data_IF_407412429680
#
_entry.id   IF_407412429680
#
_cell.length_a   1.000
_cell.length_b   1.000
_cell.length_c   1.000
_cell.angle_alpha   90.00
_cell.angle_beta   90.00
_cell.angle_gamma   90.00
#
_symmetry.space_group_name_H-M   'P 1'
#
loop_
_entity.id
_entity.type
_entity.pdbx_description
1 polymer ?
#
# COMPACT_ATOMS: atom_id res chain seq x y z
N UNK A 1 -27.29 10.72 25.88
CA UNK A 1 -27.22 10.40 24.28
C UNK A 1 -25.68 10.05 24.58
N UNK A 2 -25.08 9.14 23.92
CA UNK A 2 -23.61 8.20 23.89
C UNK A 2 -23.07 9.29 22.86
N UNK A 3 -21.69 9.63 23.18
CA UNK A 3 -20.86 10.46 22.36
C UNK A 3 -20.00 9.71 21.59
N UNK A 4 -20.06 9.78 20.18
CA UNK A 4 -18.80 9.42 19.64
C UNK A 4 -17.44 9.98 20.12
N UNK A 5 -16.18 8.96 19.94
CA UNK A 5 -15.05 9.26 20.43
C UNK A 5 -13.88 8.56 19.40
N UNK A 6 -12.45 9.24 19.34
CA UNK A 6 -11.82 8.45 18.93
C UNK A 6 -11.04 7.80 20.41
N UNK A 7 -10.29 6.26 20.08
CA UNK A 7 -9.68 5.88 21.17
C UNK A 7 -7.89 5.39 20.42
N UNK A 8 -7.15 6.12 21.17
CA UNK A 8 -5.43 5.51 20.79
C UNK A 8 -5.16 4.46 21.29
N UNK A 9 -4.92 3.21 20.77
CA UNK A 9 -4.30 1.83 20.76
C UNK A 9 -3.31 1.78 21.91
N UNK A 10 -2.39 3.15 21.29
CA UNK A 10 -1.14 2.86 22.00
C UNK A 10 -1.27 3.63 23.70
N UNK A 11 -1.94 4.86 23.70
CA UNK A 11 -1.89 5.95 24.83
C UNK A 11 -2.97 5.39 25.73
N UNK A 12 -4.22 4.68 25.00
CA UNK A 12 -5.65 4.58 25.69
C UNK A 12 -6.45 6.05 25.83
N UNK A 13 -5.71 6.76 25.28
CA UNK A 13 -6.60 8.09 25.27
C UNK A 13 -7.55 8.23 24.36
N UNK A 14 -8.63 8.89 24.81
CA UNK A 14 -9.59 9.06 24.52
C UNK A 14 -10.30 10.71 23.62
N UNK A 15 -9.98 10.53 22.47
CA UNK A 15 -10.67 12.15 22.03
C UNK A 15 -12.22 12.15 21.59
N UNK A 16 -13.04 13.04 22.42
CA UNK A 16 -14.41 12.87 22.16
C UNK A 16 -14.89 13.53 20.75
N UNK A 17 -15.48 13.48 20.69
CA UNK A 17 -16.31 14.29 19.41
C UNK A 17 -16.88 15.00 19.87
N UNK A 18 -16.87 16.81 19.78
CA UNK A 18 -17.92 17.76 20.20
C UNK A 18 -19.31 17.47 20.15
N UNK A 19 -19.41 16.92 18.90
CA UNK A 19 -20.83 16.80 18.49
C UNK A 19 -20.83 15.15 17.55
N UNK A 20 -21.53 14.69 17.67
CA UNK A 20 -22.02 13.27 17.36
C UNK A 20 -22.07 13.58 15.71
N UNK A 21 -21.02 12.69 14.93
CA UNK A 21 -21.57 12.89 13.15
C UNK A 21 -22.90 12.58 13.09
N UNK A 22 -23.42 13.54 12.04
CA UNK A 22 -24.67 13.72 11.12
C UNK A 22 -24.78 12.12 11.02
N UNK A 23 -23.01 11.70 10.10
CA UNK A 23 -23.46 10.47 9.03
C UNK A 23 -21.93 10.03 9.32
N UNK A 24 -21.99 8.40 8.79
CA UNK A 24 -21.15 7.62 8.81
C UNK A 24 -20.99 6.85 7.27
N UNK A 25 -20.07 7.29 6.75
CA UNK A 25 -20.16 6.45 5.40
C UNK A 25 -19.35 5.37 5.26
N UNK A 26 -19.15 4.00 5.14
CA UNK A 26 -18.64 2.90 5.29
C UNK A 26 -18.84 2.46 3.49
N UNK A 27 -17.54 2.67 3.24
CA UNK A 27 -17.21 1.75 1.71
C UNK A 27 -16.02 0.93 2.00
N UNK A 28 -16.31 -0.29 1.33
CA UNK A 28 -15.63 -0.99 0.76
C UNK A 28 -15.37 -1.46 -0.53
N UNK A 29 -13.89 -1.92 -0.72
CA UNK A 29 -13.60 -2.25 -2.29
C UNK A 29 -12.99 -3.50 -1.87
N UNK A 30 -13.33 -4.43 -3.04
CA UNK A 30 -12.51 -5.51 -3.12
C UNK A 30 -11.38 -5.66 -3.27
N UNK A 31 -10.71 -6.82 -2.87
CA UNK A 31 -9.51 -7.03 -3.61
C UNK A 31 -9.53 -7.68 -4.82
N UNK A 32 -9.71 -6.96 -5.83
CA UNK A 32 -9.79 -7.08 -7.20
C UNK A 32 -9.25 -6.06 -8.31
N UNK A 33 -7.94 -6.05 -9.06
CA UNK A 33 -7.91 -5.39 -9.73
C UNK A 33 -8.31 -5.98 -11.05
N UNK A 34 -7.75 -5.44 -12.38
CA UNK A 34 -7.50 -5.48 -13.93
C UNK A 34 -6.30 -6.08 -14.20
N UNK A 35 -6.45 -7.17 -14.85
CA UNK A 35 -5.31 -8.10 -14.90
C UNK A 35 -4.92 -7.59 -16.18
N UNK A 36 -3.18 -6.67 -15.73
CA UNK A 36 -2.81 -5.98 -17.53
C UNK A 36 -1.55 -6.54 -17.67
N UNK A 37 -1.04 -6.91 -19.01
CA UNK A 37 0.25 -7.42 -19.59
C UNK A 37 1.06 -6.46 -19.65
N UNK A 38 2.32 -6.07 -19.86
CA UNK A 38 3.51 -5.38 -20.27
C UNK A 38 3.00 -4.93 -21.63
N UNK A 39 2.07 -4.97 -22.73
CA UNK A 39 1.41 -4.54 -23.66
C UNK A 39 0.35 -4.00 -23.64
N UNK A 40 -0.15 -3.61 -22.66
CA UNK A 40 -1.88 -3.11 -21.87
C UNK A 40 -2.80 -4.05 -21.44
N UNK A 41 -3.98 -4.08 -21.63
CA UNK A 41 -5.18 -4.84 -20.88
C UNK A 41 -4.96 -6.07 -22.07
N UNK A 42 -5.16 -7.46 -21.65
CA UNK A 42 -5.27 -8.67 -22.30
C UNK A 42 -6.25 -8.60 -22.67
N UNK A 43 -7.10 -8.43 -23.64
CA UNK A 43 -8.20 -8.43 -24.11
C UNK A 43 -7.95 -8.76 -25.76
N UNK A 44 -8.43 -10.51 -25.62
CA UNK A 44 -8.29 -11.52 -26.66
C UNK A 44 -9.20 -10.83 -27.71
N UNK A 45 -9.48 -10.69 -28.95
CA UNK A 45 -10.53 -10.70 -30.07
C UNK A 45 -11.55 -11.73 -29.58
N UNK A 46 -12.88 -10.81 -29.22
CA UNK A 46 -13.70 -12.14 -28.74
C UNK A 46 -14.03 -11.62 -26.81
N UNK A 47 -13.26 -11.37 -26.10
CA UNK A 47 -13.29 -11.33 -24.96
C UNK A 47 -13.97 -9.53 -24.82
N UNK A 48 -15.00 -9.02 -24.43
CA UNK A 48 -15.97 -8.35 -23.76
C UNK A 48 -15.62 -7.30 -22.56
N UNK A 49 -14.97 -7.76 -21.70
CA UNK A 49 -14.44 -7.46 -20.47
C UNK A 49 -13.07 -8.01 -19.96
N UNK A 50 -12.32 -7.23 -18.93
CA UNK A 50 -10.82 -7.08 -19.01
C UNK A 50 -10.56 -8.35 -18.20
N UNK A 51 -9.90 -9.17 -18.21
CA UNK A 51 -9.95 -10.33 -17.40
C UNK A 51 -9.47 -9.90 -15.38
N UNK A 52 -9.76 -10.50 -14.70
CA UNK A 52 -9.42 -10.23 -13.15
C UNK A 52 -8.50 -10.69 -12.75
N UNK A 53 -8.06 -10.13 -11.73
CA UNK A 53 -6.77 -10.27 -10.82
C UNK A 53 -7.52 -10.27 -9.56
N UNK A 54 -7.60 -11.56 -8.52
CA UNK A 54 -8.17 -11.44 -7.08
C UNK A 54 -6.77 -11.42 -6.57
N UNK A 55 -6.88 -10.39 -5.71
CA UNK A 55 -5.47 -9.77 -4.97
C UNK A 55 -5.58 -10.57 -3.32
N UNK A 56 -7.03 -10.83 -3.09
CA UNK A 56 -6.85 -11.61 -1.83
C UNK A 56 -7.60 -9.79 -0.87
N UNK A 57 -8.12 -10.28 0.20
CA UNK A 57 -8.59 -9.23 1.51
C UNK A 57 -9.25 -7.99 0.34
N UNK A 58 -9.83 -6.33 1.04
CA UNK A 58 -9.93 -5.66 0.37
C UNK A 58 -9.95 -4.64 0.97
N UNK A 59 -10.15 -3.10 0.89
CA UNK A 59 -10.29 -2.20 1.79
C UNK A 59 -11.70 -1.76 2.47
N UNK A 60 -11.48 -1.83 3.68
CA UNK A 60 -12.75 -0.40 4.57
C UNK A 60 -12.30 0.75 4.57
N UNK A 61 -13.08 1.58 3.80
CA UNK A 61 -12.84 2.96 4.31
C UNK A 61 -14.07 3.43 5.21
N UNK A 62 -13.82 4.51 5.93
CA UNK A 62 -14.97 4.92 6.72
C UNK A 62 -14.28 6.56 6.56
N UNK A 63 -15.33 7.02 6.12
CA UNK A 63 -15.32 8.65 6.00
C UNK A 63 -16.68 9.05 7.11
N UNK A 64 -16.37 10.40 7.89
CA UNK A 64 -17.39 11.32 8.44
C UNK A 64 -17.07 12.93 8.39
N UNK A 65 -17.79 13.54 8.61
CA UNK A 65 -17.93 15.26 9.08
C UNK A 65 -17.89 15.27 10.76
N UNK A 66 -17.20 15.61 11.19
CA UNK A 66 -17.36 16.05 12.91
C UNK A 66 -17.28 18.15 12.66
N UNK A 67 -18.41 18.27 13.16
CA UNK A 67 -18.55 19.86 13.78
C UNK A 67 -17.98 20.12 14.92
N UNK A 68 -17.04 21.39 15.22
CA UNK A 68 -16.81 22.18 16.31
C UNK A 68 -17.16 22.95 16.23
N UNK A 69 -17.24 23.70 17.19
CA UNK A 69 -17.52 25.63 17.88
C UNK A 69 -17.33 25.69 19.01
N UNK A 70 -16.68 26.78 19.47
CA UNK A 70 -16.04 27.20 20.32
C UNK A 70 -17.13 27.30 21.29
N UNK A 71 -18.62 27.91 20.60
CA UNK A 71 -19.41 28.44 21.71
C UNK A 71 -20.45 27.05 22.56
N UNK A 72 -19.93 25.93 21.84
CA UNK A 72 -20.52 24.38 22.21
C UNK A 72 -19.34 23.30 22.83
N UNK A 73 -18.10 24.08 23.14
CA UNK A 73 -17.26 23.27 24.33
C UNK A 73 -17.79 23.73 25.50
N UNK A 74 -17.39 23.01 26.01
CA UNK A 74 -18.12 22.64 27.73
C UNK A 74 -16.55 22.79 28.55
N UNK A 75 -15.75 23.33 28.00
CA UNK A 75 -14.49 23.11 29.38
C UNK A 75 -14.46 24.96 29.81
N UNK A 76 -13.91 25.15 30.50
CA UNK A 76 -13.89 26.46 31.67
C UNK A 76 -12.21 26.95 31.82
N UNK A 77 -11.64 27.75 30.97
CA UNK A 77 -12.20 29.00 30.04
C UNK A 77 -12.53 28.35 29.08
N UNK A 78 -13.78 28.62 28.16
CA UNK A 78 -13.92 27.39 26.60
C UNK A 78 -12.85 28.14 25.79
N UNK A 79 -12.12 27.78 24.71
CA UNK A 79 -11.47 27.51 24.03
C UNK A 79 -11.53 29.27 23.17
N UNK A 80 -10.34 29.92 22.67
CA UNK A 80 -10.37 30.97 21.81
C UNK A 80 -10.40 30.73 20.31
N UNK A 81 -9.87 29.69 20.01
CA UNK A 81 -9.71 29.01 18.86
C UNK A 81 -10.40 27.89 18.68
N UNK A 82 -10.81 27.50 17.44
CA UNK A 82 -11.36 26.01 17.36
C UNK A 82 -10.71 24.87 17.26
N UNK A 83 -9.48 25.36 16.48
CA UNK A 83 -8.58 24.11 16.40
C UNK A 83 -7.53 23.75 17.65
N UNK A 84 -7.46 24.42 18.77
CA UNK A 84 -7.73 23.66 19.59
C UNK A 84 -8.45 22.81 20.61
N UNK A 85 -9.57 22.83 19.88
CA UNK A 85 -10.69 21.23 19.64
C UNK A 85 -10.39 20.58 19.34
N UNK A 86 -9.93 21.01 17.79
CA UNK A 86 -9.24 19.91 16.68
C UNK A 86 -8.25 19.48 16.14
N UNK A 87 -7.34 19.46 17.25
CA UNK A 87 -5.57 19.56 16.92
C UNK A 87 -5.41 18.08 17.56
N UNK A 88 -5.84 17.73 18.29
CA UNK A 88 -5.71 16.06 18.77
C UNK A 88 -6.29 15.29 17.93
N UNK A 89 -7.08 15.33 16.87
CA UNK A 89 -7.83 14.71 15.31
C UNK A 89 -6.79 14.91 14.35
N UNK A 90 -5.61 15.87 13.99
CA UNK A 90 -4.61 16.59 12.92
C UNK A 90 -4.14 14.92 13.64
N UNK A 91 -3.05 15.26 15.28
CA UNK A 91 -2.44 14.68 15.30
C UNK A 91 -2.76 13.14 14.84
N UNK A 92 -3.97 12.43 14.48
CA UNK A 92 -4.11 11.19 14.52
C UNK A 92 -3.40 10.67 13.00
N UNK A 93 -3.28 11.70 11.97
CA UNK A 93 -2.75 11.74 11.13
C UNK A 93 -1.32 11.82 10.51
N UNK A 94 -0.81 12.35 11.54
CA UNK A 94 0.58 13.04 11.84
C UNK A 94 1.32 11.34 11.85
N UNK A 95 2.74 11.14 11.44
CA UNK A 95 3.54 10.04 11.71
C UNK A 95 3.89 10.56 12.93
N UNK A 96 4.03 9.30 13.95
CA UNK A 96 4.97 10.11 15.26
C UNK A 96 6.13 9.13 14.91
N UNK A 97 7.11 9.93 14.91
CA UNK A 97 8.28 9.29 14.82
C UNK A 97 8.64 8.12 16.30
N UNK A 98 9.07 7.10 15.86
CA UNK A 98 9.37 6.46 17.50
C UNK A 98 10.92 6.03 16.90
N UNK A 99 11.50 6.00 18.24
CA UNK A 99 12.88 5.93 18.25
C UNK A 99 13.31 4.85 16.93
N UNK A 100 13.87 5.62 16.25
CA UNK A 100 14.98 4.79 14.62
C UNK A 100 13.49 4.00 14.13
N UNK A 101 12.82 4.06 14.16
CA UNK A 101 11.80 3.62 13.28
C UNK A 101 11.27 4.46 12.06
N UNK A 102 10.86 4.01 11.36
CA UNK A 102 9.83 4.73 10.20
C UNK A 102 8.61 5.47 10.80
N UNK A 103 7.64 6.51 11.19
CA UNK A 103 6.99 7.11 11.64
C UNK A 103 6.14 6.18 11.02
N UNK A 104 4.54 6.20 12.02
CA UNK A 104 3.73 5.65 11.14
C UNK A 104 2.61 6.53 11.88
N UNK A 105 1.18 7.12 11.49
CA UNK A 105 -0.52 7.64 12.10
C UNK A 105 -0.20 6.57 13.52
N UNK A 106 -0.96 6.60 14.35
CA UNK A 106 -1.05 5.69 15.45
C UNK A 106 -2.40 5.42 15.01
N UNK A 107 -2.80 3.93 15.91
CA UNK A 107 -3.84 3.02 15.49
C UNK A 107 -4.70 3.67 16.50
N UNK A 108 -6.06 3.89 15.93
CA UNK A 108 -7.10 4.38 16.54
C UNK A 108 -8.38 3.30 16.79
N UNK A 109 -9.58 3.85 17.24
CA UNK A 109 -10.42 3.20 17.79
C UNK A 109 -11.92 3.86 17.27
N UNK A 110 -12.78 4.28 16.28
CA UNK A 110 -13.98 4.86 16.58
C UNK A 110 -14.77 4.25 17.28
N UNK A 111 -15.13 4.87 18.67
CA UNK A 111 -16.29 4.36 18.91
C UNK A 111 -17.37 4.95 19.23
N UNK A 112 -18.84 4.40 18.86
CA UNK A 112 -20.02 5.34 19.11
C UNK A 112 -20.78 4.36 19.58
N UNK A 113 -21.72 4.45 20.85
CA UNK A 113 -22.75 3.63 21.36
C UNK A 113 -21.96 1.85 21.68
N UNK A 114 -22.94 1.05 21.15
CA UNK A 114 -22.40 -0.36 21.30
C UNK A 114 -22.59 -0.78 19.70
N UNK A 115 -22.58 0.49 18.41
CA UNK A 115 -22.85 -0.22 17.47
C UNK A 115 -21.55 0.24 16.97
N UNK A 116 -20.75 1.08 17.16
CA UNK A 116 -19.53 1.26 16.40
C UNK A 116 -18.27 1.03 17.09
N UNK A 117 -17.40 -0.18 17.03
CA UNK A 117 -15.71 -0.57 17.52
C UNK A 117 -15.58 -0.69 16.52
N UNK A 118 -14.79 0.42 15.69
CA UNK A 118 -14.20 -0.04 14.62
C UNK A 118 -12.71 0.58 15.08
N UNK A 119 -11.56 -0.79 14.63
CA UNK A 119 -10.15 -0.38 14.79
C UNK A 119 -9.61 0.37 13.71
N UNK A 120 -8.45 0.74 13.50
CA UNK A 120 -8.32 1.51 11.82
C UNK A 120 -7.05 2.59 12.22
N UNK A 121 -6.99 3.43 11.76
CA UNK A 121 -5.68 4.27 11.38
C UNK A 121 -6.10 6.04 10.49
N UNK A 122 -6.06 6.76 10.68
CA UNK A 122 -6.27 7.85 10.32
C UNK A 122 -5.60 8.30 9.00
N UNK A 123 -6.11 8.30 7.72
CA UNK A 123 -5.27 8.54 6.23
C UNK A 123 -5.56 9.59 5.64
N UNK A 124 -6.54 10.78 6.25
CA UNK A 124 -6.84 11.84 6.07
C UNK A 124 -7.67 12.84 6.71
N UNK A 125 -7.30 13.98 7.02
CA UNK A 125 -8.18 15.14 7.51
C UNK A 125 -8.35 16.28 6.72
N UNK A 126 -8.96 16.65 6.73
CA UNK A 126 -9.17 17.90 5.75
C UNK A 126 -10.56 18.90 6.84
N UNK A 127 -10.31 20.00 6.90
CA UNK A 127 -10.71 20.96 7.66
C UNK A 127 -11.22 22.30 6.64
N UNK A 128 -12.53 22.62 7.42
CA UNK A 128 -13.01 24.41 6.66
C UNK A 128 -13.21 24.64 7.69
N UNK A 129 -12.74 26.32 7.82
CA UNK A 129 -12.66 27.32 9.29
C UNK A 129 -13.71 27.71 8.47
N UNK A 130 -14.32 28.34 9.77
CA UNK A 130 -15.53 29.68 9.94
C UNK A 130 -15.99 30.32 10.25
N UNK A 131 -16.42 31.14 10.60
CA UNK A 131 -17.12 32.51 11.97
C UNK A 131 -15.22 32.90 12.54
N UNK A 132 -15.12 33.58 11.63
CA UNK A 132 -13.86 34.14 12.23
C UNK A 132 -13.90 35.33 12.91
N UNK A 133 -13.09 35.39 14.15
CA UNK A 133 -12.93 37.25 15.35
C UNK A 133 -12.76 38.27 14.26
N UNK A 134 -12.59 39.15 14.88
CA UNK A 134 -12.20 40.53 14.33
C UNK A 134 -10.30 40.30 14.00
N UNK A 135 -9.89 39.95 14.81
CA UNK A 135 -8.46 39.11 15.14
C UNK A 135 -8.20 38.19 13.94
N UNK A 136 -9.26 37.24 13.28
CA UNK A 136 -8.93 36.49 12.34
C UNK A 136 -8.56 35.09 12.63
N UNK A 137 -9.12 35.00 14.09
CA UNK A 137 -8.98 33.82 14.83
C UNK A 137 -10.82 32.87 14.34
N UNK A 138 -10.45 31.70 13.93
CA UNK A 138 -11.79 31.31 13.63
C UNK A 138 -12.08 30.49 15.30
N UNK A 139 -13.63 30.38 14.41
CA UNK A 139 -14.65 30.23 15.82
C UNK A 139 -15.24 28.49 15.73
N UNK A 140 -15.68 27.94 14.21
CA UNK A 140 -16.27 27.35 14.01
C UNK A 140 -15.44 26.45 13.03
N UNK A 141 -15.15 25.26 13.01
CA UNK A 141 -14.60 24.09 12.21
C UNK A 141 -15.52 23.21 11.45
N UNK A 142 -15.71 22.62 10.40
CA UNK A 142 -16.34 21.44 9.81
C UNK A 142 -14.99 20.66 9.14
N UNK A 143 -14.62 19.12 10.10
CA UNK A 143 -13.34 18.38 9.95
C UNK A 143 -13.72 17.12 9.57
N UNK A 144 -13.35 16.78 8.10
CA UNK A 144 -13.38 15.75 7.36
C UNK A 144 -12.43 14.57 7.64
N UNK A 145 -12.75 13.50 8.06
CA UNK A 145 -11.97 12.58 8.39
C UNK A 145 -12.46 11.34 7.77
N UNK A 146 -10.82 10.91 7.43
CA UNK A 146 -10.90 9.26 6.43
C UNK A 146 -10.12 8.60 7.13
N UNK A 147 -10.83 7.48 7.48
CA UNK A 147 -9.90 6.00 8.26
C UNK A 147 -10.40 4.90 7.73
N UNK A 148 -9.10 4.08 7.39
CA UNK A 148 -8.78 2.93 7.49
C UNK A 148 -8.93 1.80 8.54
N UNK A 149 -10.24 0.81 7.60
CA UNK A 149 -10.01 -0.23 9.13
C UNK A 149 -8.78 -1.25 8.90
N UNK A 150 -8.08 -1.57 10.02
CA UNK A 150 -7.62 -2.59 10.18
C UNK A 150 -8.04 -3.74 10.83
N UNK A 151 -7.92 -4.48 10.45
CA UNK A 151 -8.34 -5.63 11.27
C UNK A 151 -7.01 -6.03 12.07
N UNK A 152 -7.49 -5.64 13.50
CA UNK A 152 -6.40 -6.35 14.32
C UNK A 152 -6.28 -7.56 14.33
N UNK A 153 -5.40 -8.13 13.21
CA UNK A 153 -4.71 -9.26 13.25
C UNK A 153 -3.57 -9.27 14.65
N UNK A 154 -4.03 -9.55 15.49
CA UNK A 154 -2.57 -10.00 16.50
C UNK A 154 -1.84 -11.24 15.43
N UNK A 155 -0.55 -10.63 15.11
CA UNK A 155 -0.05 -11.41 14.74
C UNK A 155 -0.36 -13.18 15.23
N UNK A 156 -1.32 -13.42 14.98
CA UNK A 156 -0.98 -15.00 15.43
C UNK A 156 0.26 -15.51 15.28
N UNK A 157 1.22 -16.08 16.36
CA UNK A 157 2.43 -16.42 16.08
C UNK A 157 2.77 -17.56 15.00
N UNK A 158 1.43 -18.20 14.60
CA UNK A 158 0.74 -19.10 13.60
C UNK A 158 0.86 -18.32 12.18
N UNK A 159 0.61 -17.11 11.75
CA UNK A 159 0.59 -16.28 10.31
C UNK A 159 2.10 -16.33 10.27
N UNK A 160 2.36 -17.37 10.02
CA UNK A 160 3.55 -18.05 8.87
C UNK A 160 2.94 -17.13 7.68
N UNK A 161 3.52 -16.63 7.02
CA UNK A 161 2.85 -16.35 5.83
C UNK A 161 2.37 -17.52 4.76
N UNK A 162 1.32 -17.51 4.37
CA UNK A 162 0.60 -18.78 3.91
C UNK A 162 2.09 -19.03 2.35
N UNK A 163 2.90 -19.06 2.86
CA UNK A 163 3.77 -19.64 1.82
C UNK A 163 3.27 -20.74 1.93
N UNK A 164 3.18 -21.69 0.99
CA UNK A 164 2.24 -22.92 0.71
C UNK A 164 3.29 -23.72 1.42
N UNK A 165 2.88 -24.51 2.55
CA UNK A 165 4.20 -25.58 2.89
C UNK A 165 5.17 -26.40 1.74
N UNK A 166 6.21 -25.47 2.25
CA UNK A 166 7.17 -26.41 0.59
C UNK A 166 6.48 -27.73 0.12
N UNK A 167 6.36 -28.06 -0.56
CA UNK A 167 5.71 -29.46 -0.91
C UNK A 167 7.14 -30.25 -0.72
N UNK A 168 6.26 -30.99 -0.34
CA UNK A 168 7.47 -32.47 0.35
C UNK A 168 8.63 -32.52 -0.82
N UNK A 169 9.39 -32.72 -0.48
CA UNK A 169 10.82 -33.25 -0.95
C UNK A 169 10.61 -34.10 -2.14
N UNK A 170 9.47 -34.80 -2.13
CA UNK A 170 9.30 -35.90 -2.97
C UNK A 170 8.34 -34.56 -4.03
N UNK A 171 7.70 -33.91 -3.56
CA UNK A 171 6.93 -33.03 -4.78
C UNK A 171 7.84 -31.83 -5.66
N UNK A 172 8.67 -31.37 -5.28
CA UNK A 172 10.21 -30.84 -5.55
C UNK A 172 10.76 -31.77 -6.20
N UNK A 173 10.94 -32.67 -6.13
CA UNK A 173 11.41 -33.56 -7.25
C UNK A 173 10.45 -34.41 -8.39
N UNK A 174 9.20 -33.69 -8.26
CA UNK A 174 8.22 -34.01 -9.18
C UNK A 174 8.08 -32.52 -9.91
N UNK A 175 8.58 -31.32 -9.55
CA UNK A 175 8.29 -30.37 -10.58
C UNK A 175 10.08 -29.94 -11.36
N UNK A 176 10.57 -30.81 -12.03
CA UNK A 176 11.48 -31.39 -12.63
C UNK A 176 13.05 -30.26 -12.40
N UNK A 177 13.73 -30.29 -12.33
CA UNK A 177 14.94 -29.62 -12.30
C UNK A 177 15.21 -28.55 -12.44
N UNK A 178 15.36 -27.88 -11.26
CA UNK A 178 15.66 -26.31 -10.77
C UNK A 178 17.34 -26.79 -11.60
N UNK A 179 18.17 -25.92 -12.65
CA UNK A 179 19.33 -26.03 -13.04
C UNK A 179 20.55 -26.15 -11.76
N UNK A 180 20.77 -27.39 -11.55
CA UNK A 180 21.65 -26.96 -10.50
C UNK A 180 23.11 -26.20 -10.85
N UNK A 181 23.40 -26.11 -10.06
CA UNK A 181 24.86 -24.72 -10.26
C UNK A 181 25.79 -25.33 -11.56
N UNK A 182 25.47 -24.87 -12.48
CA UNK A 182 26.27 -24.82 -13.60
C UNK A 182 27.61 -24.63 -13.63
N UNK A 183 28.61 -25.61 -13.64
CA UNK A 183 30.15 -25.54 -13.51
C UNK A 183 30.29 -24.57 -14.30
N UNK A 184 30.78 -23.61 -13.85
CA UNK A 184 31.82 -22.29 -14.54
C UNK A 184 32.10 -22.39 -16.00
N UNK A 185 32.53 -23.71 -16.11
CA UNK A 185 32.90 -24.44 -17.88
C UNK A 185 31.61 -24.42 -18.77
N UNK A 186 30.97 -24.55 -18.74
CA UNK A 186 29.61 -24.51 -19.72
C UNK A 186 29.07 -23.25 -19.63
N UNK A 187 28.84 -22.40 -19.27
CA UNK A 187 28.11 -21.18 -19.60
C UNK A 187 28.81 -20.17 -20.61
N UNK A 188 28.02 -19.77 -21.51
CA UNK A 188 28.00 -19.29 -22.80
C UNK A 188 28.22 -17.71 -22.21
N UNK A 189 28.73 -17.02 -22.93
CA UNK A 189 28.90 -15.56 -23.03
C UNK A 189 28.86 -14.70 -23.69
N UNK A 190 28.27 -14.44 -24.12
CA UNK A 190 27.22 -13.34 -25.27
C UNK A 190 27.29 -11.32 -25.03
N UNK A 191 28.46 -10.76 -25.96
CA UNK A 191 28.61 -9.87 -25.65
C UNK A 191 27.64 -9.03 -26.34
N UNK A 192 27.18 -8.01 -25.80
CA UNK A 192 26.11 -6.91 -26.50
C UNK A 192 26.70 -5.98 -27.73
N UNK A 193 26.53 -6.20 -28.84
CA UNK A 193 26.21 -5.07 -29.52
C UNK A 193 25.68 -4.10 -29.32
N UNK A 194 26.19 -2.83 -29.73
CA UNK A 194 25.81 -1.89 -30.00
C UNK A 194 25.09 -1.61 -31.79
N UNK A 195 23.52 -0.82 -30.83
CA UNK A 195 23.05 -0.26 -32.20
C UNK A 195 23.75 1.28 -33.37
N UNK A 196 24.83 1.60 -32.89
CA UNK A 196 25.81 2.76 -33.42
C UNK A 196 25.30 3.70 -32.77
N UNK A 197 24.37 3.86 -31.99
CA UNK A 197 24.34 5.02 -31.21
C UNK A 197 24.43 4.74 -29.20
N UNK A 198 24.90 3.74 -29.36
CA UNK A 198 25.15 3.41 -28.24
C UNK A 198 24.29 3.06 -27.02
N UNK A 199 22.91 2.65 -27.31
CA UNK A 199 22.06 1.84 -26.81
C UNK A 199 22.75 -0.13 -27.23
N UNK A 200 22.26 -0.62 -25.99
CA UNK A 200 22.65 -2.08 -26.20
C UNK A 200 20.99 -2.74 -26.62
N UNK A 201 21.41 -3.58 -27.04
CA UNK A 201 20.08 -4.69 -28.10
C UNK A 201 19.40 -4.97 -26.80
N UNK A 202 18.08 -5.01 -27.15
CA UNK A 202 16.96 -5.04 -26.30
C UNK A 202 16.68 -6.96 -26.20
N UNK A 203 16.55 -6.97 -24.60
CA UNK A 203 16.73 -8.42 -23.83
C UNK A 203 15.70 -9.36 -24.99
N UNK A 204 14.64 -9.34 -25.57
CA UNK A 204 14.07 -10.20 -26.46
C UNK A 204 14.78 -10.55 -27.57
N UNK A 205 15.63 -9.84 -28.23
CA UNK A 205 16.81 -9.71 -29.51
C UNK A 205 17.74 -10.89 -28.26
N UNK A 206 18.17 -9.98 -27.83
CA UNK A 206 19.71 -10.75 -27.30
C UNK A 206 19.05 -12.79 -26.78
N UNK A 207 17.93 -13.04 -26.27
CA UNK A 207 17.24 -14.30 -26.03
C UNK A 207 16.95 -14.83 -27.43
N UNK A 208 16.36 -14.17 -28.27
CA UNK A 208 16.48 -14.87 -29.74
C UNK A 208 17.73 -14.88 -30.45
N UNK A 209 18.89 -14.18 -30.26
CA UNK A 209 20.11 -14.87 -30.80
C UNK A 209 20.92 -15.53 -29.88
N UNK A 210 20.33 -15.91 -28.48
CA UNK A 210 21.08 -16.93 -27.77
C UNK A 210 20.06 -18.22 -28.13
N UNK A 211 19.48 -18.34 -28.72
CA UNK A 211 18.62 -19.63 -29.03
C UNK A 211 17.60 -19.56 -28.18
N UNK A 212 17.12 -18.97 -27.30
CA UNK A 212 15.78 -18.88 -26.57
C UNK A 212 14.59 -18.99 -27.00
N UNK A 213 13.45 -18.77 -26.67
CA UNK A 213 12.43 -17.93 -27.11
C UNK A 213 12.40 -16.71 -26.46
N UNK A 214 12.08 -15.53 -27.00
CA UNK A 214 12.43 -14.34 -26.85
C UNK A 214 11.34 -13.79 -26.03
N UNK A 215 10.42 -14.41 -25.60
CA UNK A 215 9.71 -14.52 -23.72
C UNK A 215 10.57 -14.74 -22.70
N UNK A 216 11.52 -15.48 -22.58
CA UNK A 216 12.92 -16.49 -21.69
C UNK A 216 14.01 -15.08 -21.17
N UNK A 217 13.61 -13.42 -22.34
CA UNK A 217 14.56 -13.21 -21.76
C UNK A 217 14.97 -12.95 -20.04
N UNK A 218 13.74 -12.45 -19.06
CA UNK A 218 13.95 -12.42 -17.60
C UNK A 218 15.09 -13.35 -17.38
N UNK A 219 14.68 -14.98 -17.76
CA UNK A 219 15.78 -16.01 -17.39
C UNK A 219 17.05 -15.52 -17.41
N UNK A 220 17.30 -15.01 -18.56
CA UNK A 220 19.11 -14.99 -19.25
C UNK A 220 19.40 -13.79 -18.11
N UNK A 221 18.75 -12.67 -17.98
CA UNK A 221 19.03 -11.29 -16.96
C UNK A 221 19.34 -11.61 -15.41
N UNK A 222 18.64 -12.97 -14.97
CA UNK A 222 18.23 -13.07 -13.53
C UNK A 222 19.65 -13.82 -13.64
N UNK A 223 19.59 -14.86 -14.72
CA UNK A 223 21.38 -15.64 -14.47
C UNK A 223 22.15 -14.89 -14.39
N UNK A 224 22.36 -13.82 -15.30
CA UNK A 224 23.65 -12.61 -15.55
C UNK A 224 23.72 -11.79 -14.49
N UNK A 225 23.15 -11.57 -13.58
CA UNK A 225 22.70 -10.64 -12.49
C UNK A 225 22.96 -9.35 -12.67
N UNK A 226 21.28 -9.26 -13.77
CA UNK A 226 21.22 -8.19 -14.15
C UNK A 226 19.83 -7.90 -13.83
N UNK A 227 20.06 -7.04 -12.65
CA UNK A 227 18.37 -6.07 -12.25
C UNK A 227 18.04 -5.18 -13.08
N UNK A 228 18.42 -4.64 -13.09
CA UNK A 228 17.32 -3.37 -14.64
C UNK A 228 18.07 -3.57 -15.89
N UNK A 229 16.83 -4.65 -16.94
CA UNK A 229 17.53 -4.86 -18.43
C UNK A 229 17.42 -3.30 -19.12
N UNK A 230 16.99 -2.36 -18.65
CA UNK A 230 17.18 -1.29 -18.90
C UNK A 230 18.71 0.03 -19.25
N UNK A 231 19.33 -0.78 -18.27
CA UNK A 231 20.50 -0.38 -17.78
C UNK A 231 21.98 -0.99 -18.84
N UNK A 232 21.37 -2.01 -19.39
CA UNK A 232 22.18 -2.57 -20.24
C UNK A 232 22.61 -1.78 -21.71
N UNK A 233 24.13 -1.85 -21.44
CA UNK A 233 25.25 -0.87 -22.81
C UNK A 233 25.85 -1.89 -23.64
N UNK A 234 26.45 -1.23 -24.66
CA UNK A 234 26.69 -2.28 -25.71
C UNK A 234 28.20 -1.95 -25.39
N UNK A 235 28.51 -3.62 -25.45
CA UNK A 235 30.06 -4.17 -24.96
C UNK A 235 29.90 -4.46 -23.33
N UNK A 236 28.76 -4.44 -23.04
CA UNK A 236 28.73 -5.33 -21.94
C UNK A 236 28.26 -6.81 -22.14
N UNK A 237 29.65 -7.81 -20.97
CA UNK A 237 29.18 -9.31 -21.75
C UNK A 237 28.13 -10.06 -20.50
N UNK A 238 27.35 -10.58 -20.99
CA UNK A 238 26.29 -11.37 -20.25
C UNK A 238 26.54 -12.68 -19.93
N UNK A 239 26.01 -13.50 -19.19
CA UNK A 239 26.01 -14.71 -18.99
C UNK A 239 24.63 -15.98 -19.56
N UNK A 240 25.24 -16.37 -20.48
CA UNK A 240 23.66 -17.37 -21.00
C UNK A 240 23.39 -18.81 -20.15
N UNK A 241 22.34 -18.87 -19.66
CA UNK A 241 21.97 -20.12 -19.33
C UNK A 241 22.39 -21.43 -20.74
N UNK A 242 22.56 -22.25 -20.11
CA UNK A 242 22.50 -23.77 -20.71
C UNK A 242 21.04 -23.81 -21.35
N UNK A 243 20.82 -24.18 -22.51
CA UNK A 243 19.82 -24.32 -23.23
C UNK A 243 18.97 -25.75 -22.54
#
# INVERSE_FOLDING_TARGET
MERAAFLTEDSGERIPCLLNPASVVVRRAAGVRPRFSVGGPLTGAGVTDTPLLFTGGGTTEITMDLLFDVSLARSAPPPENVRDLTEPLWQLAENEAKDGQYGRPPAVRFVWGKAFNIPGVVVAVSERLEFFTQAGTPQRSWLRLRMLRITSAEPTEDATPAIPPAESDEEMEALGDWPTPVDEGEVQRFDLLGDGEGAAERPDTIAAACGFAPEDWPVIMEFSGVDDPTELRAGQTIRIPPA
#
